data_IF_439596076804
#
_entry.id   IF_439596076804
#
_cell.length_a   1.000
_cell.length_b   1.000
_cell.length_c   1.000
_cell.angle_alpha   90.00
_cell.angle_beta   90.00
_cell.angle_gamma   90.00
#
_symmetry.space_group_name_H-M   'P 1'
#
loop_
_entity.id
_entity.type
_entity.pdbx_description
1 polymer ?
#
# COMPACT_ATOMS: atom_id res chain seq x y z
N UNK A 1 -7.34 -28.68 -5.64
CA UNK A 1 -8.12 -28.27 -4.95
C UNK A 1 -8.68 -26.93 -5.45
N UNK A 2 -7.87 -25.67 -6.46
CA UNK A 2 -8.65 -24.56 -6.77
C UNK A 2 -9.14 -24.50 -8.23
N UNK A 3 -8.46 -25.62 -8.69
CA UNK A 3 -8.75 -25.86 -10.09
C UNK A 3 -10.35 -26.89 -10.40
N UNK A 4 -10.64 -27.54 -9.50
CA UNK A 4 -11.83 -27.99 -9.81
C UNK A 4 -13.04 -26.80 -9.28
N UNK A 5 -12.65 -25.36 -8.46
CA UNK A 5 -13.31 -24.70 -8.35
C UNK A 5 -13.50 -23.47 -9.91
N UNK A 6 -12.89 -23.64 -11.15
CA UNK A 6 -13.16 -22.71 -12.18
C UNK A 6 -13.06 -21.44 -11.57
N UNK A 7 -12.18 -21.24 -10.63
CA UNK A 7 -12.24 -19.38 -10.38
C UNK A 7 -11.95 -18.04 -11.35
N UNK A 8 -11.19 -18.54 -12.10
CA UNK A 8 -10.86 -17.25 -12.87
C UNK A 8 -10.47 -17.83 -14.61
N UNK A 9 -10.42 -16.75 -15.20
CA UNK A 9 -10.25 -17.16 -16.49
C UNK A 9 -9.02 -16.84 -17.30
N UNK A 10 -9.06 -17.16 -18.81
CA UNK A 10 -7.60 -17.45 -19.12
C UNK A 10 -7.02 -16.04 -19.29
N UNK A 11 -6.81 -14.61 -18.71
CA UNK A 11 -6.61 -13.44 -19.13
C UNK A 11 -5.65 -12.94 -17.86
N UNK A 12 -5.17 -13.75 -16.87
CA UNK A 12 -4.76 -13.04 -15.23
C UNK A 12 -3.53 -12.78 -15.84
N UNK A 13 -2.92 -11.62 -15.15
CA UNK A 13 -1.69 -11.33 -15.29
C UNK A 13 -0.37 -11.36 -14.27
N UNK A 14 0.55 -10.94 -14.40
CA UNK A 14 1.94 -11.53 -14.15
C UNK A 14 1.87 -11.44 -12.36
N UNK A 15 1.22 -10.73 -11.80
CA UNK A 15 0.86 -9.90 -10.45
C UNK A 15 0.06 -11.04 -9.42
N UNK A 16 -1.30 -11.61 -10.12
CA UNK A 16 -2.22 -12.85 -9.57
C UNK A 16 -1.51 -13.85 -9.55
N UNK A 17 -1.38 -14.31 -8.16
CA UNK A 17 -0.85 -15.73 -7.39
C UNK A 17 -1.41 -16.70 -8.47
N UNK A 18 -0.92 -17.49 -9.60
CA UNK A 18 -1.65 -18.52 -10.02
C UNK A 18 -2.14 -19.59 -9.66
N UNK A 19 -3.13 -20.00 -9.90
CA UNK A 19 -3.63 -20.81 -8.38
C UNK A 19 -2.72 -22.52 -8.57
N UNK A 20 -1.62 -22.40 -9.96
CA UNK A 20 -0.50 -23.17 -10.32
C UNK A 20 0.69 -22.89 -9.29
N UNK A 21 1.10 -21.84 -8.83
CA UNK A 21 1.80 -21.66 -7.60
C UNK A 21 1.62 -21.92 -6.14
N UNK A 22 0.28 -22.52 -5.95
CA UNK A 22 0.30 -23.10 -5.12
C UNK A 22 -0.01 -24.46 -4.58
N UNK A 23 0.91 -25.15 -5.50
CA UNK A 23 1.10 -26.54 -5.46
C UNK A 23 2.79 -26.31 -5.34
N UNK A 24 3.32 -25.26 -5.53
CA UNK A 24 4.67 -24.83 -5.31
C UNK A 24 4.78 -24.88 -3.54
N UNK A 25 3.84 -23.95 -3.40
CA UNK A 25 3.76 -24.09 -2.08
C UNK A 25 3.60 -24.66 -0.77
N UNK A 26 2.15 -25.73 -1.59
CA UNK A 26 2.03 -27.09 -0.97
C UNK A 26 3.49 -27.97 -0.80
N UNK A 27 4.51 -28.45 -2.27
CA UNK A 27 5.19 -29.01 -2.59
C UNK A 27 6.42 -28.72 -1.57
N UNK A 28 6.53 -27.21 -1.01
CA UNK A 28 7.50 -26.52 -0.31
C UNK A 28 7.55 -26.67 0.98
N UNK A 29 6.41 -26.45 1.83
CA UNK A 29 5.87 -27.21 3.33
C UNK A 29 5.72 -28.65 3.29
N UNK A 30 5.42 -29.35 2.03
CA UNK A 30 5.91 -30.91 2.67
C UNK A 30 6.97 -31.17 2.42
N UNK A 31 8.04 -30.72 2.04
CA UNK A 31 9.34 -31.32 1.60
C UNK A 31 9.90 -30.33 3.11
N UNK A 32 9.58 -29.63 3.60
CA UNK A 32 10.05 -29.13 5.02
C UNK A 32 9.13 -29.88 6.15
N UNK A 33 8.01 -30.34 5.76
CA UNK A 33 7.46 -31.50 6.66
C UNK A 33 8.56 -33.25 6.82
N UNK A 34 8.90 -33.43 5.39
CA UNK A 34 9.92 -34.46 5.40
C UNK A 34 11.19 -34.14 5.91
N UNK A 35 11.71 -33.19 5.65
CA UNK A 35 13.03 -32.79 6.67
C UNK A 35 13.29 -31.92 8.06
N UNK A 36 11.74 -32.11 9.13
CA UNK A 36 11.43 -31.91 10.13
C UNK A 36 11.54 -30.88 10.60
N UNK A 37 12.12 -29.41 9.34
CA UNK A 37 12.35 -28.03 9.55
C UNK A 37 11.02 -27.10 10.32
N UNK A 38 10.20 -28.11 10.07
CA UNK A 38 8.62 -27.11 10.38
C UNK A 38 9.16 -27.39 12.15
N UNK A 39 8.93 -26.15 13.13
CA UNK A 39 8.97 -25.68 14.33
C UNK A 39 7.34 -26.54 14.66
N UNK A 40 7.64 -27.59 15.97
CA UNK A 40 6.96 -28.32 16.59
C UNK A 40 5.90 -27.51 17.21
N UNK A 41 6.09 -26.11 17.17
CA UNK A 41 4.61 -25.31 17.35
C UNK A 41 3.26 -25.79 16.34
N UNK A 42 3.97 -25.29 15.11
CA UNK A 42 3.56 -25.43 14.09
C UNK A 42 2.52 -26.57 13.89
N UNK A 43 3.17 -27.99 14.15
CA UNK A 43 3.02 -29.40 13.95
C UNK A 43 1.81 -29.75 14.68
N UNK A 44 2.19 -29.18 16.00
CA UNK A 44 1.14 -29.07 17.19
C UNK A 44 -0.24 -28.90 16.84
N UNK A 45 -0.05 -27.74 16.04
CA UNK A 45 -1.69 -27.08 15.85
C UNK A 45 -1.94 -27.52 14.26
N UNK A 46 -1.32 -28.42 13.58
CA UNK A 46 -1.58 -29.20 12.76
C UNK A 46 -2.28 -30.63 13.07
N UNK A 47 -1.79 -31.21 14.14
CA UNK A 47 -2.60 -32.49 15.03
C UNK A 47 -3.35 -32.21 16.01
N UNK A 48 -3.31 -31.23 16.74
CA UNK A 48 -4.12 -30.24 17.84
C UNK A 48 -5.07 -29.73 17.28
N UNK A 49 -6.46 -30.33 17.19
CA UNK A 49 -7.82 -29.34 16.92
C UNK A 49 -8.12 -29.23 18.17
N UNK A 50 -7.54 -28.11 18.14
CA UNK A 50 -6.85 -27.06 19.46
C UNK A 50 -8.29 -26.17 18.96
N UNK A 51 -9.38 -25.75 20.10
CA UNK A 51 -10.51 -24.52 19.49
C UNK A 51 -9.73 -23.38 19.01
N UNK A 52 -10.74 -23.27 17.44
CA UNK A 52 -10.02 -21.97 16.52
C UNK A 52 -10.52 -20.71 17.29
N UNK A 53 -10.21 -20.21 18.68
CA UNK A 53 -10.31 -19.42 19.20
C UNK A 53 -9.53 -18.12 18.70
N UNK A 54 -10.51 -16.75 18.82
CA UNK A 54 -9.31 -15.80 18.56
C UNK A 54 -8.23 -15.42 18.92
N UNK A 55 -8.33 -15.83 20.65
CA UNK A 55 -6.66 -15.86 21.20
C UNK A 55 -5.59 -16.85 20.81
N UNK A 56 -6.14 -18.26 20.48
CA UNK A 56 -5.05 -18.66 19.84
C UNK A 56 -4.21 -18.12 18.42
N UNK A 57 -5.14 -17.37 17.74
CA UNK A 57 -5.27 -17.33 16.54
C UNK A 57 -4.06 -15.84 16.41
N UNK A 58 -4.46 -15.32 17.62
CA UNK A 58 -3.33 -13.64 17.77
C UNK A 58 -1.98 -15.08 18.23
N UNK A 59 -2.17 -15.50 19.11
CA UNK A 59 -0.90 -15.81 19.96
C UNK A 59 -0.23 -16.68 18.90
N UNK A 60 -1.03 -17.48 17.96
CA UNK A 60 -0.16 -17.95 17.12
C UNK A 60 1.29 -17.06 16.11
N UNK A 61 0.14 -16.21 15.23
CA UNK A 61 0.71 -14.59 14.65
C UNK A 61 1.40 -14.16 15.15
N UNK A 62 1.36 -14.23 16.72
CA UNK A 62 2.79 -12.90 17.03
C UNK A 62 3.78 -14.21 17.40
N UNK A 63 3.25 -15.76 17.49
CA UNK A 63 4.81 -16.25 17.55
C UNK A 63 5.64 -16.37 16.33
N UNK A 64 4.74 -17.07 14.98
CA UNK A 64 5.18 -16.93 13.92
C UNK A 64 6.15 -15.09 13.46
N UNK A 65 5.35 -14.59 13.68
CA UNK A 65 6.05 -12.57 13.94
C UNK A 65 7.32 -12.34 14.57
N UNK A 66 7.62 -13.24 15.94
CA UNK A 66 8.50 -13.37 16.33
C UNK A 66 9.31 -14.15 15.65
N UNK A 67 9.25 -15.43 15.30
CA UNK A 67 10.25 -16.28 14.65
C UNK A 67 10.89 -15.94 13.12
N UNK A 68 9.98 -14.98 12.40
CA UNK A 68 10.49 -14.72 11.44
C UNK A 68 11.25 -13.14 11.41
N UNK A 69 11.24 -12.33 13.11
CA UNK A 69 11.98 -11.72 13.18
C UNK A 69 13.48 -12.13 13.36
N UNK A 70 13.26 -13.12 14.51
CA UNK A 70 14.54 -13.55 14.67
C UNK A 70 15.42 -14.29 13.65
N UNK A 71 15.01 -15.22 12.40
CA UNK A 71 15.50 -15.14 11.62
C UNK A 71 15.83 -14.01 10.19
N UNK A 72 15.24 -13.15 10.16
CA UNK A 72 15.55 -11.51 9.62
C UNK A 72 16.83 -11.11 10.40
N UNK A 73 16.75 -11.59 11.54
CA UNK A 73 17.81 -10.69 12.32
C UNK A 73 18.91 -11.52 11.91
N UNK A 74 18.84 -12.66 12.07
CA UNK A 74 20.26 -13.63 12.19
C UNK A 74 20.54 -13.68 10.57
N UNK A 75 19.66 -13.18 9.24
CA UNK A 75 20.09 -12.77 8.58
C UNK A 75 21.28 -11.89 8.16
N UNK A 76 20.52 -10.96 8.98
CA UNK A 76 21.09 -9.50 8.63
C UNK A 76 22.70 -10.03 9.18
N UNK A 77 22.82 -10.48 10.53
CA UNK A 77 23.94 -10.29 11.60
C UNK A 77 24.86 -11.35 10.73
N UNK A 78 24.49 -12.69 9.81
CA UNK A 78 25.68 -12.89 8.67
C UNK A 78 25.97 -12.26 7.53
N UNK A 79 24.80 -11.39 7.10
CA UNK A 79 25.27 -10.40 6.38
C UNK A 79 26.40 -9.63 6.62
N UNK A 80 26.15 -8.82 7.75
CA UNK A 80 27.11 -7.76 8.14
C UNK A 80 28.67 -9.08 8.35
N UNK A 81 28.33 -9.83 9.26
CA UNK A 81 29.99 -10.49 9.07
C UNK A 81 30.85 -10.80 7.81
N UNK A 82 30.06 -11.65 6.89
CA UNK A 82 30.13 -12.03 5.17
C UNK A 82 30.94 -10.28 4.70
N UNK A 83 30.22 -9.04 5.08
CA UNK A 83 30.64 -7.55 4.84
C UNK A 83 32.08 -7.29 5.08
N UNK A 84 32.13 -7.68 6.52
CA UNK A 84 33.10 -7.21 7.50
C UNK A 84 34.18 -8.00 7.17
N UNK A 85 34.47 -9.40 6.57
CA UNK A 85 35.42 -10.15 6.02
C UNK A 85 35.68 -9.73 4.82
N UNK A 86 34.58 -9.35 3.97
CA UNK A 86 35.05 -9.05 2.67
C UNK A 86 35.88 -7.53 2.90
N UNK A 87 35.17 -6.65 3.50
CA UNK A 87 36.13 -5.31 4.00
C UNK A 87 37.49 -5.80 4.31
N UNK A 88 37.98 -7.02 5.44
CA UNK A 88 39.00 -6.81 5.90
C UNK A 88 40.37 -7.97 4.63
N UNK A 89 39.46 -8.22 3.74
CA UNK A 89 40.21 -9.44 2.87
C UNK A 89 40.68 -8.16 2.12
N UNK A 90 39.67 -7.08 1.07
CA UNK A 90 39.96 -5.81 0.85
C UNK A 90 41.02 -5.15 1.10
N UNK A 91 40.71 -4.79 2.02
CA UNK A 91 42.11 -4.06 2.69
C UNK A 91 43.44 -4.57 3.13
N UNK A 92 43.77 -6.19 3.24
CA UNK A 92 44.42 -7.18 3.30
C UNK A 92 45.41 -7.02 1.80
N UNK A 93 44.75 -7.37 0.89
CA UNK A 93 45.12 -6.93 -0.56
C UNK A 93 45.10 -5.83 -0.94
N UNK A 94 44.70 -5.16 -0.64
CA UNK A 94 45.65 -3.55 -0.97
C UNK A 94 46.58 -3.21 -0.31
N UNK A 95 47.08 -3.63 1.10
CA UNK A 95 48.48 -3.95 1.54
C UNK A 95 49.40 -4.76 1.56
N UNK A 96 48.78 -5.81 0.39
CA UNK A 96 49.86 -6.98 0.61
C UNK A 96 50.76 -6.36 -1.03
N UNK A 97 51.93 -6.71 -0.58
CA UNK A 97 52.77 -6.52 -2.05
C UNK A 97 52.10 -7.47 -2.97
N UNK A 98 52.40 -7.40 -4.36
CA UNK A 98 51.91 -8.00 -5.57
C UNK A 98 53.07 -9.64 -5.55
N UNK A 99 53.06 -10.57 -4.56
CA UNK A 99 53.05 -12.07 -4.60
C UNK A 99 52.14 -12.91 -5.56
N UNK A 100 52.25 -12.91 -6.46
CA UNK A 100 51.47 -13.87 -7.51
C UNK A 100 51.96 -15.40 -6.44
N UNK A 101 50.75 -15.89 -6.58
CA UNK A 101 50.87 -17.15 -6.02
C UNK A 101 50.06 -18.23 -5.23
N UNK A 102 49.52 -17.25 -4.11
CA UNK A 102 48.53 -18.24 -3.05
C UNK A 102 46.73 -17.76 -3.77
N UNK A 103 46.24 -18.40 -4.19
CA UNK A 103 44.66 -18.58 -4.20
C UNK A 103 44.26 -18.76 -3.05
N UNK A 104 44.30 -17.73 -2.03
CA UNK A 104 43.69 -18.03 -0.76
C UNK A 104 42.23 -18.69 -1.45
N UNK A 105 41.90 -20.06 -1.37
CA UNK A 105 41.00 -20.37 -0.81
C UNK A 105 40.65 -20.37 0.68
N UNK A 106 39.70 -19.17 0.65
CA UNK A 106 39.22 -18.99 1.76
C UNK A 106 37.88 -19.66 1.63
N UNK A 107 38.21 -20.96 2.28
CA UNK A 107 37.61 -21.87 3.06
C UNK A 107 36.45 -20.95 3.33
N UNK A 108 34.79 -21.03 2.48
CA UNK A 108 33.62 -20.59 2.86
C UNK A 108 33.09 -21.69 4.12
N UNK A 109 33.17 -20.99 5.21
CA UNK A 109 33.06 -21.68 6.64
C UNK A 109 31.40 -22.36 6.24
N UNK A 110 31.04 -23.62 5.44
CA UNK A 110 30.06 -24.53 5.40
C UNK A 110 28.97 -24.33 6.66
N UNK A 111 29.16 -23.98 7.91
CA UNK A 111 28.90 -24.10 8.98
C UNK A 111 27.90 -22.32 8.56
N UNK A 112 28.85 -21.40 8.11
CA UNK A 112 27.51 -20.05 7.99
C UNK A 112 26.66 -19.84 6.85
N UNK A 113 27.21 -20.91 5.82
CA UNK A 113 26.13 -21.00 4.78
C UNK A 113 25.09 -21.79 5.14
N UNK A 114 25.21 -22.45 5.84
CA UNK A 114 24.16 -23.79 6.32
C UNK A 114 23.01 -22.74 7.33
N UNK A 115 23.26 -21.81 8.02
CA UNK A 115 23.17 -21.21 9.19
C UNK A 115 22.09 -20.16 8.47
N UNK A 116 22.96 -19.16 7.07
CA UNK A 116 22.01 -18.73 6.29
C UNK A 116 20.99 -19.35 5.68
N UNK A 117 20.68 -20.53 4.60
CA UNK A 117 19.84 -21.08 4.70
C UNK A 117 18.60 -21.68 5.74
N UNK A 118 19.19 -22.11 6.51
CA UNK A 118 18.07 -22.77 7.73
C UNK A 118 17.79 -21.01 8.42
N UNK A 119 18.03 -20.32 8.44
CA UNK A 119 16.92 -18.84 8.43
C UNK A 119 16.68 -18.33 7.55
N UNK A 120 16.59 -18.52 6.61
CA UNK A 120 16.26 -18.29 4.88
C UNK A 120 14.97 -18.98 4.92
N UNK A 121 15.15 -20.33 5.27
CA UNK A 121 14.02 -21.35 5.17
C UNK A 121 12.96 -21.55 6.20
N UNK A 122 13.83 -20.95 7.35
CA UNK A 122 12.74 -20.57 8.49
C UNK A 122 11.57 -18.86 8.32
N UNK A 123 12.38 -18.27 7.53
CA UNK A 123 11.99 -17.09 6.99
C UNK A 123 10.78 -17.40 6.23
N UNK A 124 11.02 -17.73 4.95
CA UNK A 124 9.88 -18.09 4.35
C UNK A 124 8.97 -19.44 4.42
N UNK A 125 8.83 -20.68 5.72
CA UNK A 125 7.89 -21.09 6.09
C UNK A 125 6.86 -20.27 7.06
N UNK A 126 7.78 -19.47 7.47
CA UNK A 126 6.79 -18.42 8.64
C UNK A 126 5.45 -17.52 7.31
N UNK A 127 6.25 -17.38 6.09
CA UNK A 127 5.74 -16.21 5.11
C UNK A 127 4.54 -17.57 4.34
N UNK A 128 4.87 -18.89 4.00
CA UNK A 128 4.60 -19.66 3.63
C UNK A 128 2.85 -20.10 4.72
N UNK A 129 2.66 -20.29 5.88
CA UNK A 129 1.67 -19.98 6.61
C UNK A 129 0.87 -19.35 7.10
N UNK A 130 1.59 -18.02 6.86
CA UNK A 130 1.10 -16.70 6.42
C UNK A 130 -0.15 -16.90 5.45
N UNK A 131 0.56 -17.12 4.56
CA UNK A 131 -0.10 -16.56 3.42
C UNK A 131 -1.34 -18.27 2.64
N UNK A 132 -1.01 -19.21 3.63
CA UNK A 132 -2.28 -20.27 3.94
C UNK A 132 -3.36 -20.35 4.32
N UNK A 133 -2.89 -19.67 5.32
CA UNK A 133 -4.22 -19.23 6.36
C UNK A 133 -4.84 -17.91 6.00
N UNK A 134 -4.42 -17.09 4.96
CA UNK A 134 -4.72 -15.66 4.30
C UNK A 134 -5.90 -16.28 2.99
N UNK A 135 -5.39 -17.85 2.69
CA UNK A 135 -5.79 -18.41 1.29
C UNK A 135 -7.14 -19.13 1.95
N UNK A 136 -7.11 -19.91 2.99
CA UNK A 136 -8.13 -20.64 3.59
C UNK A 136 -9.60 -19.66 3.63
N UNK A 137 -9.14 -18.77 4.49
CA UNK A 137 -10.16 -17.48 4.96
C UNK A 137 -11.11 -17.24 3.71
N UNK A 138 -10.24 -16.65 2.62
CA UNK A 138 -10.31 -16.24 0.71
C UNK A 138 -11.39 -17.56 0.66
N UNK A 139 -11.07 -18.51 0.32
CA UNK A 139 -11.77 -20.02 0.35
C UNK A 139 -13.45 -20.05 0.89
N UNK A 140 -12.74 -19.75 2.47
CA UNK A 140 -14.86 -20.00 2.74
C UNK A 140 -15.41 -18.76 2.55
N UNK A 141 -14.76 -17.52 2.56
CA UNK A 141 -16.02 -16.65 1.89
C UNK A 141 -16.17 -16.96 0.60
N UNK A 142 -15.57 -17.70 -0.35
CA UNK A 142 -15.76 -17.65 -1.79
C UNK A 142 -16.91 -18.58 -1.63
N UNK A 143 -16.59 -20.07 -0.77
CA UNK A 143 -17.53 -20.97 -1.02
C UNK A 143 -18.78 -19.75 -0.19
N UNK A 144 -19.05 -19.55 0.82
CA UNK A 144 -19.93 -18.38 1.36
C UNK A 144 -20.99 -17.82 -0.08
N UNK A 145 -19.96 -17.07 -0.56
CA UNK A 145 -20.34 -16.19 -2.01
C UNK A 145 -20.87 -17.32 -2.59
N UNK A 146 -20.40 -18.44 -2.74
CA UNK A 146 -21.15 -19.38 -4.23
C UNK A 146 -22.41 -19.72 -4.14
N UNK A 147 -22.30 -20.25 -2.22
CA UNK A 147 -23.71 -20.57 -2.16
C UNK A 147 -24.94 -19.91 -1.99
N UNK A 148 -24.02 -18.76 -1.66
CA UNK A 148 -25.89 -17.68 -1.55
C UNK A 148 -25.84 -17.47 -2.90
N UNK A 149 -24.89 -17.42 -4.45
CA UNK A 149 -25.21 -16.81 -5.16
C UNK A 149 -26.25 -18.39 -6.07
N UNK A 150 -25.72 -19.32 -5.79
CA UNK A 150 -26.41 -20.64 -5.98
C UNK A 150 -28.24 -20.90 -4.88
N UNK A 151 -28.43 -19.94 -4.20
CA UNK A 151 -29.21 -20.01 -3.53
C UNK A 151 -30.45 -19.04 -3.89
N UNK A 152 -29.61 -17.62 -3.93
CA UNK A 152 -30.26 -16.68 -4.43
C UNK A 152 -30.10 -16.15 -6.10
N UNK A 153 -29.61 -16.77 -6.65
CA UNK A 153 -28.77 -16.62 -8.48
C UNK A 153 -29.02 -15.09 -8.77
N UNK A 154 -29.69 -14.41 -9.60
CA UNK A 154 -29.48 -13.12 -10.01
C UNK A 154 -29.83 -11.93 -8.98
N UNK A 155 -30.65 -12.64 -8.14
CA UNK A 155 -30.81 -11.12 -6.58
C UNK A 155 -29.73 -10.92 -5.96
N UNK A 156 -28.84 -11.73 -5.89
CA UNK A 156 -27.49 -11.71 -4.93
C UNK A 156 -26.39 -10.60 -5.72
N UNK A 157 -26.75 -10.58 -7.24
CA UNK A 157 -25.95 -9.84 -8.31
C UNK A 157 -26.35 -8.41 -8.24
N UNK A 158 -27.82 -8.48 -8.26
CA UNK A 158 -28.43 -6.78 -7.78
C UNK A 158 -28.25 -6.36 -6.36
N UNK A 159 -28.02 -7.21 -5.18
CA UNK A 159 -27.76 -7.15 -3.97
C UNK A 159 -26.35 -6.06 -3.72
N UNK A 160 -25.39 -6.94 -4.74
CA UNK A 160 -24.32 -6.07 -4.76
C UNK A 160 -24.05 -5.20 -5.69
N UNK A 161 -25.10 -4.63 -6.56
CA UNK A 161 -24.80 -3.71 -7.54
C UNK A 161 -25.68 -2.39 -6.25
N UNK A 162 -26.83 -2.75 -5.58
CA UNK A 162 -27.39 -2.09 -5.19
C UNK A 162 -26.63 -1.24 -3.95
N UNK A 163 -25.66 -1.92 -3.07
CA UNK A 163 -24.48 -2.07 -2.23
C UNK A 163 -23.44 -0.58 -2.93
N UNK A 164 -23.28 -0.84 -4.18
CA UNK A 164 -22.40 -0.18 -5.08
C UNK A 164 -23.12 1.34 -4.83
N UNK A 165 -24.23 1.61 -5.55
CA UNK A 165 -24.86 2.39 -5.84
C UNK A 165 -24.96 3.03 -4.09
N UNK A 166 -25.41 2.45 -3.32
CA UNK A 166 -25.45 2.91 -2.03
C UNK A 166 -24.18 3.80 -1.42
N UNK A 167 -23.15 3.16 -1.91
CA UNK A 167 -21.75 3.37 -1.13
C UNK A 167 -21.24 4.66 -1.79
N UNK A 168 -21.68 5.11 -3.57
CA UNK A 168 -21.27 5.94 -4.24
C UNK A 168 -21.97 6.97 -3.96
N UNK A 169 -23.84 6.99 -3.49
CA UNK A 169 -24.71 7.85 -3.32
C UNK A 169 -24.25 8.42 -1.48
N UNK A 170 -24.14 7.60 -0.80
CA UNK A 170 -23.35 7.95 0.35
C UNK A 170 -21.85 8.77 0.57
N UNK A 171 -21.68 8.41 -0.58
CA UNK A 171 -20.08 8.96 -0.88
C UNK A 171 -20.45 10.54 -1.06
N UNK A 172 -21.00 10.78 -2.72
CA UNK A 172 -21.51 12.49 -2.59
C UNK A 172 -22.78 13.04 -1.88
N UNK A 173 -23.27 12.25 -1.28
CA UNK A 173 -24.48 12.89 0.41
C UNK A 173 -23.02 13.32 1.37
N UNK A 174 -22.42 12.68 1.62
CA UNK A 174 -21.81 13.08 2.53
C UNK A 174 -20.25 14.21 2.39
N UNK A 175 -20.24 14.42 0.99
CA UNK A 175 -19.33 15.03 0.35
C UNK A 175 -20.46 16.50 0.39
N UNK A 176 -21.66 16.36 -0.48
CA UNK A 176 -22.26 18.01 -0.88
C UNK A 176 -22.56 18.37 0.88
N UNK A 177 -23.27 17.22 2.01
CA UNK A 177 -22.78 17.85 3.30
C UNK A 177 -22.10 18.35 3.94
N UNK A 178 -20.97 18.04 3.44
CA UNK A 178 -19.50 19.09 4.07
C UNK A 178 -18.95 20.09 2.93
N UNK A 179 -19.36 20.53 1.65
CA UNK A 179 -19.53 21.64 0.90
C UNK A 179 -19.78 23.17 1.58
N UNK A 180 -20.53 23.00 2.20
CA UNK A 180 -21.56 24.37 2.98
C UNK A 180 -20.08 24.70 4.10
N UNK A 181 -19.89 24.31 4.27
CA UNK A 181 -18.52 24.23 5.37
C UNK A 181 -17.01 24.08 5.51
N UNK A 182 -17.21 24.13 3.89
CA UNK A 182 -15.80 24.10 3.19
C UNK A 182 -15.47 25.05 2.70
N UNK A 183 -14.96 25.94 2.75
CA UNK A 183 -14.27 27.10 2.94
C UNK A 183 -12.95 26.73 1.74
N UNK A 184 -12.75 27.05 0.53
CA UNK A 184 -11.48 27.34 -0.44
C UNK A 184 -10.51 28.03 0.90
N UNK A 185 -9.77 27.44 1.14
CA UNK A 185 -8.86 28.39 2.05
C UNK A 185 -8.04 29.23 1.00
N UNK A 186 -8.54 30.30 1.69
CA UNK A 186 -7.62 31.88 0.44
C UNK A 186 -5.72 31.51 0.79
N UNK A 187 -5.75 31.39 -0.65
CA UNK A 187 -3.83 31.29 -0.98
C UNK A 187 -3.26 31.95 -0.15
N UNK A 188 -2.69 31.23 0.89
CA UNK A 188 -1.49 31.79 1.99
C UNK A 188 -0.15 31.81 0.78
N UNK A 189 -0.08 33.02 0.53
CA UNK A 189 1.35 33.13 -0.24
C UNK A 189 2.19 33.44 0.88
N UNK A 190 3.51 32.64 0.11
CA UNK A 190 4.91 33.02 1.22
C UNK A 190 5.13 34.03 1.88
N UNK A 191 4.24 35.03 1.36
CA UNK A 191 4.36 36.62 2.39
C UNK A 191 3.33 36.25 3.52
N UNK A 192 2.03 35.91 3.25
CA UNK A 192 1.24 35.72 4.23
C UNK A 192 1.87 34.96 5.56
N UNK A 193 1.90 33.27 4.98
CA UNK A 193 2.68 32.59 5.97
C UNK A 193 3.44 33.03 6.70
N UNK A 194 4.59 33.86 5.97
CA UNK A 194 5.88 34.34 6.53
C UNK A 194 5.19 35.67 7.88
N UNK A 195 4.07 36.36 7.76
CA UNK A 195 3.55 37.68 8.69
C UNK A 195 3.06 36.49 9.50
N UNK A 196 1.96 35.95 9.41
CA UNK A 196 1.14 35.09 10.31
C UNK A 196 1.92 33.90 11.26
N UNK A 197 3.14 33.75 11.29
CA UNK A 197 4.50 33.25 11.67
C UNK A 197 4.75 34.38 12.65
N UNK A 198 5.29 35.34 12.13
CA UNK A 198 5.36 36.96 13.19
C UNK A 198 4.38 37.32 13.73
N UNK A 199 3.28 37.33 12.88
CA UNK A 199 1.93 37.63 14.18
C UNK A 199 1.55 36.78 15.41
N UNK A 200 1.95 35.68 15.21
CA UNK A 200 1.51 34.46 16.30
C UNK A 200 0.42 33.26 15.66
N UNK A 201 -0.37 33.51 14.43
CA UNK A 201 -1.60 33.02 14.22
C UNK A 201 -1.16 31.72 13.73
N UNK A 202 -0.21 31.51 13.30
CA UNK A 202 0.00 30.42 12.73
C UNK A 202 1.49 29.72 13.53
N UNK A 203 1.31 28.24 13.51
CA UNK A 203 2.60 27.45 14.22
C UNK A 203 3.17 26.66 13.12
N UNK A 204 4.61 26.91 12.99
CA UNK A 204 5.53 25.98 12.37
C UNK A 204 5.41 24.50 12.91
N UNK A 205 4.27 23.68 12.51
CA UNK A 205 4.61 22.49 13.22
C UNK A 205 3.26 21.83 11.92
N UNK A 206 3.92 21.30 10.89
CA UNK A 206 3.43 20.33 10.21
C UNK A 206 5.14 19.40 9.51
N UNK A 207 5.79 19.04 10.46
CA UNK A 207 7.49 18.95 10.48
C UNK A 207 7.05 17.35 9.31
N UNK A 208 7.53 17.44 8.61
CA UNK A 208 7.56 16.22 7.54
C UNK A 208 8.72 16.03 7.73
N UNK A 209 8.69 14.40 8.53
CA UNK A 209 10.20 13.45 8.67
C UNK A 209 10.67 13.02 7.44
N UNK A 210 11.85 14.16 7.07
CA UNK A 210 12.57 13.40 5.82
C UNK A 210 13.51 12.42 6.60
N UNK A 211 13.53 11.32 6.38
CA UNK A 211 14.50 10.36 6.98
C UNK A 211 15.85 10.55 6.44
N UNK A 212 16.35 11.58 5.03
CA UNK A 212 17.23 11.64 4.67
C UNK A 212 18.30 12.68 5.21
N UNK A 213 19.23 12.82 6.22
CA UNK A 213 20.11 14.02 6.72
C UNK A 213 20.99 14.31 5.26
N UNK A 214 21.05 15.08 4.99
CA UNK A 214 22.51 15.16 4.01
C UNK A 214 23.42 16.02 5.00
N UNK A 215 24.59 15.58 5.28
CA UNK A 215 25.79 15.82 5.43
C UNK A 215 26.64 16.91 4.59
N UNK A 216 26.74 18.33 5.45
CA UNK A 216 26.39 19.74 4.77
C UNK A 216 27.59 20.52 5.67
N UNK A 217 28.37 19.97 6.74
CA UNK A 217 29.32 20.20 7.82
C UNK A 217 29.88 19.20 8.08
N UNK A 218 31.23 19.50 7.47
CA UNK A 218 32.18 18.09 7.40
C UNK A 218 33.78 18.68 6.94
N UNK A 219 35.40 18.00 6.92
CA UNK A 219 35.87 18.65 6.66
C UNK A 219 35.77 18.66 4.57
N UNK A 220 36.94 19.82 4.33
CA UNK A 220 36.11 20.45 3.37
C UNK A 220 36.64 19.30 2.36
N UNK A 221 37.46 18.13 2.79
CA UNK A 221 38.06 17.02 1.77
C UNK A 221 36.37 16.10 1.52
N UNK A 222 35.47 16.42 2.65
CA UNK A 222 34.20 15.29 2.45
C UNK A 222 32.74 15.94 1.86
N UNK A 223 33.09 17.51 1.99
CA UNK A 223 31.94 17.98 1.65
C UNK A 223 31.61 18.28 0.18
N UNK A 224 30.84 17.52 -0.25
CA UNK A 224 30.13 17.11 -1.69
C UNK A 224 30.84 16.50 -2.61
N UNK A 225 31.83 15.43 -1.82
CA UNK A 225 32.57 14.52 -2.50
C UNK A 225 31.71 12.66 -2.11
N UNK A 226 31.73 12.37 -3.40
CA UNK A 226 31.55 10.65 -2.83
C UNK A 226 31.63 10.04 -1.90
N UNK A 227 31.20 9.90 -0.95
CA UNK A 227 31.96 9.38 0.09
C UNK A 227 31.66 7.93 -0.05
N UNK A 228 33.11 6.75 -0.19
CA UNK A 228 33.21 5.77 -0.59
C UNK A 228 33.64 4.63 0.28
N UNK A 229 34.20 5.90 1.44
CA UNK A 229 34.85 4.75 2.80
C UNK A 229 33.97 4.68 3.73
N UNK A 230 33.98 3.92 4.60
CA UNK A 230 32.91 4.02 5.87
C UNK A 230 33.72 4.81 7.17
N UNK A 231 35.52 5.30 7.22
CA UNK A 231 36.13 6.52 7.73
C UNK A 231 36.14 7.35 7.69
N UNK A 232 35.58 8.19 6.03
CA UNK A 232 35.15 9.10 5.22
C UNK A 232 33.75 9.47 5.80
N UNK A 233 32.52 8.53 6.34
CA UNK A 233 31.40 8.25 6.68
C UNK A 233 31.16 8.67 8.24
N UNK A 234 32.29 8.18 8.39
CA UNK A 234 32.10 8.83 10.63
C UNK A 234 32.89 10.44 10.20
N UNK A 235 34.02 10.67 9.78
CA UNK A 235 34.15 11.40 9.79
C UNK A 235 33.48 13.23 9.09
N UNK A 236 32.48 12.65 8.42
CA UNK A 236 31.57 13.37 8.03
C UNK A 236 30.65 13.94 8.80
N UNK A 237 30.06 12.49 10.31
CA UNK A 237 29.50 12.69 11.15
C UNK A 237 29.61 13.55 11.70
N UNK A 238 30.62 13.75 12.09
CA UNK A 238 31.26 14.40 13.31
C UNK A 238 31.04 16.17 12.91
N UNK A 239 30.89 16.54 13.89
CA UNK A 239 30.74 18.79 13.46
C UNK A 239 29.34 18.42 13.06
N UNK A 240 28.46 17.32 12.92
CA UNK A 240 27.24 18.13 11.95
C UNK A 240 26.23 18.47 13.34
N UNK A 241 25.54 19.71 12.84
CA UNK A 241 24.44 20.49 13.59
C UNK A 241 23.45 19.65 14.14
N UNK A 242 23.12 19.66 15.47
CA UNK A 242 22.50 18.91 16.47
C UNK A 242 21.01 19.75 16.00
N UNK A 243 20.51 19.95 14.98
CA UNK A 243 19.33 20.25 13.93
C UNK A 243 19.22 19.84 12.68
N UNK A 244 18.44 19.51 11.91
CA UNK A 244 18.11 19.52 10.72
C UNK A 244 18.26 20.66 9.73
N UNK A 245 19.64 20.92 8.50
CA UNK A 245 19.61 21.97 8.82
C UNK A 245 18.29 22.01 6.62
N UNK A 246 17.74 22.98 6.44
CA UNK A 246 16.83 22.73 5.03
C UNK A 246 17.86 22.48 4.31
N UNK A 247 17.31 21.17 3.18
CA UNK A 247 18.61 20.82 2.24
C UNK A 247 17.84 21.39 1.05
N UNK A 248 16.58 22.41 0.85
CA UNK A 248 16.31 23.10 -0.40
C UNK A 248 16.52 24.98 -0.10
N UNK A 249 16.57 25.19 -0.91
CA UNK A 249 16.89 26.84 -1.14
C UNK A 249 15.09 27.42 -0.45
N UNK A 250 15.49 28.55 0.32
CA UNK A 250 13.48 29.08 0.15
C UNK A 250 12.65 29.60 -0.95
N UNK A 251 13.28 29.72 -2.04
CA UNK A 251 12.99 29.70 -3.48
C UNK A 251 12.13 28.06 -3.61
N UNK A 252 13.15 27.60 -3.47
CA UNK A 252 12.72 26.01 -4.15
C UNK A 252 11.51 25.17 -2.80
N UNK A 253 11.34 25.39 -1.62
CA UNK A 253 10.59 25.45 -0.52
C UNK A 253 9.07 26.27 -0.75
N UNK A 254 9.44 27.26 -1.48
CA UNK A 254 8.64 28.53 -1.58
C UNK A 254 7.53 27.95 -2.88
N UNK A 255 8.32 27.42 -4.08
CA UNK A 255 7.80 26.74 -5.08
C UNK A 255 6.80 25.46 -4.62
N UNK A 256 7.47 24.68 -3.89
CA UNK A 256 7.05 23.40 -3.08
C UNK A 256 5.46 23.78 -2.60
N UNK A 257 5.87 24.40 -1.89
CA UNK A 257 4.55 24.84 -0.96
C UNK A 257 3.41 25.42 -2.23
N UNK A 258 3.69 26.52 -3.27
CA UNK A 258 2.50 26.78 -3.91
C UNK A 258 2.28 25.53 -4.38
N UNK A 259 2.79 24.43 -4.91
CA UNK A 259 2.07 23.39 -5.73
C UNK A 259 1.23 22.04 -5.00
N UNK A 260 1.77 22.41 -3.77
CA UNK A 260 0.90 21.99 -2.62
C UNK A 260 -0.62 22.33 -2.45
N UNK A 261 -0.33 23.46 -2.45
CA UNK A 261 -1.38 24.75 -1.89
C UNK A 261 -2.29 24.10 -3.23
N UNK A 262 -2.02 24.77 -4.70
CA UNK A 262 -2.48 24.60 -6.04
C UNK A 262 -3.13 23.19 -5.75
N UNK A 263 -2.47 21.78 -5.56
CA UNK A 263 -3.34 20.14 -5.94
C UNK A 263 -4.32 20.53 -4.60
N UNK A 264 -4.24 21.36 -3.20
CA UNK A 264 -5.00 21.50 -2.22
C UNK A 264 -6.61 21.96 -2.58
N UNK A 265 -6.13 23.16 -3.42
CA UNK A 265 -7.50 23.97 -4.15
C UNK A 265 -8.07 23.14 -5.02
N UNK A 266 -7.44 23.05 -5.97
CA UNK A 266 -8.02 22.11 -6.90
C UNK A 266 -8.83 20.68 -6.65
N UNK A 267 -8.58 19.85 -5.65
CA UNK A 267 -9.24 19.20 -4.85
C UNK A 267 -10.48 19.60 -4.61
N UNK A 268 -9.89 20.80 -3.56
CA UNK A 268 -11.51 21.15 -2.88
C UNK A 268 -12.54 21.65 -3.96
N UNK A 269 -12.05 22.60 -5.05
CA UNK A 269 -12.92 23.28 -6.22
C UNK A 269 -13.64 21.68 -6.55
N UNK A 270 -12.56 21.23 -6.99
CA UNK A 270 -13.08 19.66 -7.90
C UNK A 270 -14.56 18.89 -6.49
N UNK A 271 -14.47 18.75 -5.47
CA UNK A 271 -14.92 18.16 -4.53
C UNK A 271 -16.18 18.85 -4.77
N UNK A 272 -16.34 20.44 -4.56
CA UNK A 272 -17.23 21.51 -4.53
C UNK A 272 -18.07 21.64 -6.12
N UNK A 273 -17.53 21.64 -7.06
CA UNK A 273 -18.22 20.91 -8.90
C UNK A 273 -18.95 19.60 -8.38
N UNK A 274 -18.34 18.45 -7.91
CA UNK A 274 -18.44 17.27 -7.61
C UNK A 274 -20.07 17.47 -7.05
N UNK A 275 -20.08 17.80 -5.78
CA UNK A 275 -21.21 18.51 -4.84
C UNK A 275 -21.85 19.08 -5.48
N UNK A 276 -21.92 19.87 -6.33
CA UNK A 276 -23.10 21.15 -6.81
C UNK A 276 -23.40 20.42 -8.32
N UNK A 277 -22.66 19.36 -9.06
CA UNK A 277 -23.46 19.10 -10.05
C UNK A 277 -24.29 18.13 -9.82
N UNK A 278 -25.58 17.54 -10.87
CA UNK A 278 -26.87 17.87 -10.92
C UNK A 278 -27.41 16.78 -9.82
N UNK A 279 -26.37 15.27 -9.71
CA UNK A 279 -26.83 14.45 -8.77
C UNK A 279 -27.27 14.32 -7.39
N UNK A 280 -27.22 15.93 -7.09
CA UNK A 280 -27.49 16.11 -5.41
C UNK A 280 -28.76 17.27 -5.45
N UNK A 281 -29.01 17.82 -6.95
CA UNK A 281 -30.45 18.94 -7.34
C UNK A 281 -31.44 18.23 -6.56
N UNK A 282 -31.65 16.98 -6.92
CA UNK A 282 -33.18 16.75 -6.53
C UNK A 282 -33.50 16.50 -4.97
N UNK A 283 -33.00 17.06 -4.09
CA UNK A 283 -33.54 17.06 -2.89
C UNK A 283 -33.31 18.46 -1.86
N UNK A 284 -32.97 19.58 -2.61
CA UNK A 284 -32.85 20.34 -2.01
C UNK A 284 -33.69 22.26 -2.79
N UNK A 285 -34.93 21.81 -2.71
CA UNK A 285 -35.94 23.05 -2.54
C UNK A 285 -36.09 23.75 -3.75
N UNK A 286 -35.68 23.61 -5.35
CA UNK A 286 -36.61 24.22 -6.40
C UNK A 286 -37.47 23.58 -7.10
N UNK A 287 -38.73 23.90 -7.13
CA UNK A 287 -39.37 23.62 -8.43
C UNK A 287 -40.27 22.61 -8.58
N UNK A 288 -41.69 22.20 -7.58
CA UNK A 288 -42.43 21.09 -7.70
C UNK A 288 -43.63 21.83 -9.05
N UNK A 289 -43.63 23.13 -9.56
CA UNK A 289 -43.79 23.71 -10.19
C UNK A 289 -43.15 23.99 -11.47
N UNK A 290 -42.13 24.21 -11.65
CA UNK A 290 -41.07 23.60 -13.15
C UNK A 290 -41.06 22.28 -13.53
N UNK A 291 -41.14 21.20 -12.60
CA UNK A 291 -41.58 19.76 -12.83
C UNK A 291 -42.58 19.98 -13.63
N UNK A 292 -43.99 20.14 -13.20
CA UNK A 292 -45.06 20.22 -13.17
C UNK A 292 -45.45 20.92 -14.99
N UNK A 293 -44.86 22.33 -15.43
CA UNK A 293 -44.79 22.67 -16.48
C UNK A 293 -44.02 21.97 -17.80
N UNK A 294 -43.09 21.42 -17.14
CA UNK A 294 -41.89 20.63 -17.70
C UNK A 294 -42.33 19.58 -18.31
N UNK A 295 -43.61 18.49 -17.57
CA UNK A 295 -44.23 17.13 -17.71
C UNK A 295 -45.53 17.98 -19.21
N UNK A 296 -46.19 18.82 -18.37
CA UNK A 296 -46.99 19.38 -19.58
C UNK A 296 -46.52 19.60 -20.52
N UNK A 297 -45.58 20.57 -21.05
CA UNK A 297 -44.48 20.68 -22.23
C UNK A 297 -44.24 19.25 -22.88
N UNK A 298 -43.97 18.38 -21.99
CA UNK A 298 -43.62 17.18 -22.52
C UNK A 298 -44.96 16.02 -23.09
N UNK A 299 -45.58 16.89 -22.17
CA UNK A 299 -47.05 16.22 -22.87
C UNK A 299 -48.00 16.58 -24.21
N UNK A 300 -47.55 18.31 -24.33
CA UNK A 300 -48.28 18.85 -25.34
C UNK A 300 -47.27 18.37 -26.79
N UNK A 301 -46.55 18.15 -26.17
CA UNK A 301 -44.92 18.13 -27.61
C UNK A 301 -45.26 16.47 -27.89
N UNK A 302 -45.77 15.50 -27.04
CA UNK A 302 -46.09 14.10 -27.33
C UNK A 302 -47.64 13.66 -28.33
N UNK A 303 -48.34 15.19 -28.04
CA UNK A 303 -49.82 15.30 -28.52
C UNK A 303 -49.23 15.92 -30.34
N UNK A 304 -48.61 17.04 -29.89
CA UNK A 304 -48.61 17.61 -31.51
C UNK A 304 -47.49 16.18 -32.15
N UNK A 305 -47.02 15.57 -31.81
CA UNK A 305 -46.10 14.48 -32.60
C UNK A 305 -46.65 14.03 -33.17
N UNK A 306 -47.97 12.86 -32.04
CA UNK A 306 -49.52 12.50 -32.71
C UNK A 306 -49.62 12.72 -34.01
N UNK A 307 -50.68 13.82 -33.90
CA UNK A 307 -50.80 14.75 -34.62
C UNK A 307 -50.64 15.22 -35.98
N UNK A 308 -48.71 15.24 -35.70
CA UNK A 308 -48.05 15.50 -36.98
C UNK A 308 -47.85 13.78 -37.49
N UNK A 309 -47.97 12.78 -37.29
CA UNK A 309 -47.49 11.53 -37.49
C UNK A 309 -49.54 10.18 -37.29
N UNK A 310 -50.09 10.85 -37.76
CA UNK A 310 -51.53 10.18 -38.63
C UNK A 310 -51.85 8.86 -38.91
N UNK A 311 -50.52 8.33 -39.44
CA UNK A 311 -50.67 7.05 -40.13
C UNK A 311 -50.29 6.11 -39.53
N UNK A 312 -49.58 5.78 -38.45
CA UNK A 312 -49.27 4.70 -37.17
C UNK A 312 -50.26 4.02 -36.29
N UNK A 313 -51.51 4.91 -36.20
CA UNK A 313 -52.12 4.25 -35.36
C UNK A 313 -53.77 4.20 -35.57
N UNK A 314 -54.17 3.97 -36.76
CA UNK A 314 -55.07 3.55 -37.18
C UNK A 314 -54.54 2.22 -38.41
N UNK A 315 -54.03 1.08 -38.06
CA UNK A 315 -54.13 0.30 -38.32
C UNK A 315 -55.57 -0.65 -38.06
N UNK A 316 -56.31 -0.97 -38.37
CA UNK A 316 -57.40 -2.03 -38.58
C UNK A 316 -57.07 -3.74 -38.90
#
# INVERSE_FOLDING_TARGET
>A
MVGKLGLFSPNETKEDVSTANLKYLLEFMALCEVLELIPEDELELSRQKQPDTMANRRAQKVARFKRQRASETKLQEIKERKERRVRSLRAAALSAPIETGEEDDLEDDGEEEREAWLATISSALCKAFDLLDMLKKEEEMLLAVKERQAKDGNAFAREMLDERTKKAEAWHHNAAKRVPYSKPADPITCATLAQDILEGRASVSEAHEHKYQPLILGPASLVGGGLTSGRERIAAQVFQPGYRLPTMSIEEAGLREMKMMEKWQERTAKMIEEANSAWHKDGASCSAREDEDAGEEKARAWDDWKDDNPRAWCRQ
#
